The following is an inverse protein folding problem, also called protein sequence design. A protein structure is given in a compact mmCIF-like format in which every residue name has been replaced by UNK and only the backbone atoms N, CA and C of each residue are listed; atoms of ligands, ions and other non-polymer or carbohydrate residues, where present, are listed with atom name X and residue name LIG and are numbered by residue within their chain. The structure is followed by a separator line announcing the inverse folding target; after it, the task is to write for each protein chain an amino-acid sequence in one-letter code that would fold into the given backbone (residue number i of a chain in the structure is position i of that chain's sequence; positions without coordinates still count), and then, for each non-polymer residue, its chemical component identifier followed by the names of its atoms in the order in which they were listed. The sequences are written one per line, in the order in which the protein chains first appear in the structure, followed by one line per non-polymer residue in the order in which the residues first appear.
data_IF_920048761927
#
_entry.id   IF_920048761927
#
_cell.length_a   1.000
_cell.length_b   1.000
_cell.length_c   1.000
_cell.angle_alpha   90.00
_cell.angle_beta   90.00
_cell.angle_gamma   90.00
#
_symmetry.space_group_name_H-M   'P 1'
#
loop_
_entity.id
_entity.type
_entity.pdbx_description
1 polymer ?
#
# COMPACT_ATOMS: atom_id res chain seq x y z
N UNK A 1 9.00 0.94 -7.57
CA UNK A 1 7.80 -0.01 -6.88
C UNK A 1 6.40 -0.05 -8.25
N UNK A 2 6.41 -0.77 -9.15
CA UNK A 2 5.30 -0.66 -10.31
C UNK A 2 4.31 -1.25 -9.86
N UNK A 3 2.92 -0.49 -10.32
CA UNK A 3 1.51 -0.67 -9.95
C UNK A 3 1.36 -2.70 -9.57
N UNK A 4 2.01 -3.21 -10.96
CA UNK A 4 1.91 -4.80 -10.39
C UNK A 4 2.53 -5.43 -9.35
N UNK A 5 3.65 -4.64 -8.87
CA UNK A 5 4.51 -5.15 -7.02
C UNK A 5 3.35 -4.49 -6.40
N UNK A 6 2.80 -3.36 -6.71
CA UNK A 6 1.93 -2.97 -5.61
C UNK A 6 0.39 -3.55 -5.20
N UNK A 7 -0.24 -3.96 -6.19
CA UNK A 7 -1.28 -5.12 -5.98
C UNK A 7 -0.91 -6.32 -5.40
N UNK A 8 0.99 -6.79 -5.59
CA UNK A 8 1.01 -8.04 -5.19
C UNK A 8 1.45 -7.70 -3.29
N UNK A 9 1.40 -6.48 -2.73
CA UNK A 9 1.60 -6.42 -1.57
C UNK A 9 0.61 -5.93 -1.07
N UNK A 10 -0.24 -5.45 -1.95
CA UNK A 10 -1.79 -5.38 -0.87
C UNK A 10 -2.62 -6.52 -1.02
N UNK A 11 -1.91 -7.46 -1.61
CA UNK A 11 -2.29 -9.03 -1.51
C UNK A 11 -2.25 -9.93 -0.82
N UNK A 12 -0.63 -9.77 -0.20
CA UNK A 12 -0.29 -10.10 0.38
C UNK A 12 -0.52 -9.10 2.13
N UNK A 13 -1.17 -8.26 2.55
CA UNK A 13 -1.13 -7.58 3.33
C UNK A 13 -2.64 -8.02 3.66
N UNK A 14 -3.73 -8.16 3.15
CA UNK A 14 -4.90 -8.22 3.27
C UNK A 14 -5.12 -10.05 3.63
N UNK A 15 -4.17 -10.94 2.91
CA UNK A 15 -3.82 -12.22 3.74
C UNK A 15 -3.58 -12.42 5.03
N UNK A 16 -2.10 -11.89 5.52
CA UNK A 16 -1.87 -11.27 7.00
C UNK A 16 -2.88 -10.88 7.46
N UNK A 17 -3.81 -9.77 7.24
CA UNK A 17 -4.61 -9.59 8.33
C UNK A 17 -6.13 -10.41 8.34
N UNK A 18 -5.83 -10.85 7.28
CA UNK A 18 -7.64 -11.60 7.24
C UNK A 18 -7.23 -13.22 7.81
N UNK A 19 -5.91 -13.66 7.40
CA UNK A 19 -6.22 -15.20 7.63
C UNK A 19 -5.28 -15.57 9.20
N UNK A 20 -6.45 -16.13 9.85
CA UNK A 20 -6.22 -16.56 11.41
C UNK A 20 -5.15 -17.34 11.72
N UNK A 21 -5.19 -18.44 10.68
CA UNK A 21 -4.02 -19.51 10.66
C UNK A 21 -2.53 -18.45 10.66
N UNK A 22 -2.38 -17.36 10.36
CA UNK A 22 -1.29 -17.16 9.90
C UNK A 22 -0.55 -16.61 11.12
N UNK A 23 0.75 -16.73 11.75
CA UNK A 23 0.99 -15.84 13.26
C UNK A 23 1.52 -14.31 12.52
N UNK A 24 1.06 -13.12 12.62
CA UNK A 24 0.83 -12.20 12.09
C UNK A 24 1.95 -11.91 12.96
N UNK A 25 3.33 -11.45 12.34
CA UNK A 25 4.18 -10.57 13.16
C UNK A 25 3.78 -8.76 12.93
N UNK A 26 3.28 -8.43 13.79
CA UNK A 26 2.84 -7.04 14.36
C UNK A 26 3.87 -6.10 13.43
N UNK A 27 5.23 -6.10 13.39
CA UNK A 27 6.17 -5.50 13.09
C UNK A 27 6.40 -5.49 11.40
N UNK A 28 6.39 -6.88 10.99
CA UNK A 28 5.91 -6.98 9.10
C UNK A 28 4.39 -6.36 8.48
N UNK A 29 3.28 -6.92 9.24
CA UNK A 29 2.45 -5.74 8.91
C UNK A 29 2.52 -4.24 8.86
N UNK A 30 2.92 -3.86 9.67
CA UNK A 30 3.34 -1.77 9.94
C UNK A 30 4.12 -1.94 9.02
N UNK A 31 5.53 -2.49 8.57
CA UNK A 31 6.10 -2.45 8.00
C UNK A 31 5.83 -2.56 6.61
N UNK A 32 5.12 -3.47 6.01
CA UNK A 32 4.58 -3.69 4.78
C UNK A 32 3.19 -2.81 4.46
N UNK A 33 2.69 -1.84 5.51
CA UNK A 33 1.47 -1.11 5.32
C UNK A 33 2.20 0.21 5.11
N UNK A 34 3.16 0.78 5.36
CA UNK A 34 3.94 1.93 5.86
C UNK A 34 4.67 1.68 4.11
N UNK A 35 5.29 0.81 3.72
CA UNK A 35 5.51 0.86 2.09
C UNK A 35 4.43 1.07 1.16
N UNK A 36 3.36 0.41 1.44
CA UNK A 36 1.84 0.68 0.40
C UNK A 36 1.77 1.91 0.87
N UNK A 37 1.84 2.41 1.93
CA UNK A 37 1.06 4.23 2.19
C UNK A 37 2.18 4.99 1.29
N UNK A 38 3.16 4.81 1.39
CA UNK A 38 4.77 5.70 1.17
C UNK A 38 4.55 5.73 -0.61
N UNK A 39 3.84 4.81 -1.23
CA UNK A 39 3.97 4.47 -3.04
C UNK A 39 2.44 5.75 -3.03
N UNK A 40 1.49 5.41 -1.70
CA UNK A 40 0.38 5.81 -2.33
C UNK A 40 0.59 7.24 -2.35
N UNK A 41 1.17 7.70 -1.12
CA UNK A 41 1.38 9.21 -1.06
C UNK A 41 2.64 10.06 -1.91
N UNK A 42 3.39 9.02 -2.25
CA UNK A 42 4.13 9.36 -3.80
C UNK A 42 3.33 9.41 -4.98
N UNK A 43 2.19 8.69 -5.18
CA UNK A 43 1.25 8.67 -6.60
C UNK A 43 -0.30 9.50 -6.22
N UNK A 44 -0.22 9.92 -4.90
CA UNK A 44 -1.02 11.54 -5.00
C UNK A 44 -0.51 12.66 -5.74
N UNK A 45 -0.89 12.62 -7.08
CA UNK A 45 -0.73 13.29 -8.25
C UNK A 45 -1.16 14.85 -7.43
N UNK A 46 0.07 16.25 -8.04
CA UNK A 46 -0.26 17.10 -7.06
C UNK A 46 -1.67 17.46 -8.29
N UNK A 47 -2.15 18.14 -6.69
CA UNK A 47 -2.98 18.79 -6.72
C UNK A 47 -3.33 19.62 -8.22
N UNK A 48 -3.97 18.92 -9.01
CA UNK A 48 -4.37 19.36 -10.33
C UNK A 48 -5.09 20.69 -10.31
N UNK A 49 -4.63 21.67 -9.90
CA UNK A 49 -4.94 23.23 -10.26
C UNK A 49 -5.76 23.46 -11.00
N UNK A 50 -6.82 24.38 -10.99
CA UNK A 50 -7.66 24.39 -12.38
C UNK A 50 -7.00 25.17 -13.58
N UNK A 51 -7.23 24.06 -14.84
CA UNK A 51 -6.65 24.54 -15.73
C UNK A 51 -7.52 25.85 -16.50
N UNK A 52 -6.66 27.09 -15.96
CA UNK A 52 -7.07 28.23 -17.15
C UNK A 52 -7.30 28.07 -18.49
N UNK A 53 -8.17 27.97 -18.44
CA UNK A 53 -8.61 28.58 -20.20
C UNK A 53 -8.25 29.61 -21.09
#
# INVERSE_FOLDING_TARGET
MDDVEYLAKLDELDHLLNDPEIDAEPAQIWSLLAEVSLHDLGAVHPPQGPQAY
#
